data_IF_076471379155
#
_entry.id   IF_076471379155
#
_cell.length_a   1.000
_cell.length_b   1.000
_cell.length_c   1.000
_cell.angle_alpha   90.00
_cell.angle_beta   90.00
_cell.angle_gamma   90.00
#
_symmetry.space_group_name_H-M   'P 1'
#
loop_
_entity.id
_entity.type
_entity.pdbx_description
1 polymer ?
#
# COMPACT_ATOMS: atom_id res chain seq x y z
N UNK A 1 -5.66 9.04 -12.30
CA UNK A 1 -4.07 8.47 -11.81
C UNK A 1 -4.60 7.55 -11.12
N UNK A 2 -3.44 6.29 -11.94
CA UNK A 2 -3.70 5.00 -10.98
C UNK A 2 -2.78 4.88 -10.18
N UNK A 3 -3.04 4.80 -9.42
CA UNK A 3 -2.00 4.16 -8.10
C UNK A 3 -1.51 2.73 -7.75
N UNK A 4 -0.39 2.09 -7.45
CA UNK A 4 -0.27 0.87 -6.65
C UNK A 4 -1.46 0.40 -5.99
N UNK A 5 -2.10 1.31 -4.95
CA UNK A 5 -2.75 1.00 -3.60
C UNK A 5 -4.38 1.28 -4.42
N UNK A 6 -4.77 1.56 -5.36
CA UNK A 6 -5.77 1.96 -6.27
C UNK A 6 -6.12 0.32 -6.98
N UNK A 7 -4.91 -0.24 -7.86
CA UNK A 7 -4.74 -1.43 -8.38
C UNK A 7 -4.55 -2.52 -7.10
N UNK A 8 -3.80 -2.08 -6.35
CA UNK A 8 -4.40 -3.24 -5.41
C UNK A 8 -6.17 -3.44 -4.40
N UNK A 9 -6.61 -2.38 -4.55
CA UNK A 9 -8.11 -2.35 -3.66
C UNK A 9 -9.07 -2.76 -5.19
N UNK A 10 -8.72 -2.46 -6.61
CA UNK A 10 -9.13 -2.96 -7.57
C UNK A 10 -9.38 -4.67 -7.61
N UNK A 11 -7.27 -5.42 -7.45
CA UNK A 11 -7.55 -6.62 -7.15
C UNK A 11 -8.38 -7.55 -6.17
N UNK A 12 -8.57 -6.81 -4.97
CA UNK A 12 -8.50 -7.64 -3.81
C UNK A 12 -10.11 -6.81 -3.59
N UNK A 13 -10.97 -6.40 -4.43
CA UNK A 13 -12.30 -5.87 -4.39
C UNK A 13 -12.62 -4.98 -3.10
N UNK A 14 -11.90 -4.29 -2.73
CA UNK A 14 -11.93 -3.77 -1.73
C UNK A 14 -12.17 -1.98 -2.03
N UNK A 15 -12.91 -1.75 -2.15
CA UNK A 15 -13.92 0.00 -2.54
C UNK A 15 -13.09 0.88 -2.07
N UNK A 16 -11.80 2.01 -2.70
CA UNK A 16 -11.87 3.08 -1.51
C UNK A 16 -12.55 4.06 -1.73
N UNK A 17 -12.70 4.72 -0.48
CA UNK A 17 -13.39 5.86 -1.10
C UNK A 17 -12.22 7.43 -1.00
N UNK A 18 -12.23 8.10 0.19
CA UNK A 18 -11.17 9.04 -0.34
C UNK A 18 -9.75 9.09 0.41
N UNK A 19 -8.38 9.55 -0.57
CA UNK A 19 -7.27 8.84 0.12
C UNK A 19 -6.26 10.39 0.33
N UNK A 20 -5.66 10.29 1.41
CA UNK A 20 -4.77 11.80 1.87
C UNK A 20 -3.06 11.41 1.72
N UNK A 21 -2.31 11.79 1.58
CA UNK A 21 -1.15 11.86 1.35
C UNK A 21 -0.33 12.79 2.26
N UNK A 22 0.27 12.20 2.85
CA UNK A 22 1.42 13.39 4.01
C UNK A 22 2.98 12.27 3.82
N UNK A 23 3.93 13.49 4.22
CA UNK A 23 5.36 12.99 3.53
C UNK A 23 5.89 11.60 4.14
N UNK A 24 5.45 11.04 4.88
CA UNK A 24 5.56 9.62 5.71
C UNK A 24 4.71 8.39 5.75
N UNK A 25 3.45 9.18 5.48
CA UNK A 25 2.46 8.35 5.32
C UNK A 25 0.86 8.36 4.55
N UNK A 26 0.24 7.19 4.41
CA UNK A 26 -1.25 7.63 3.64
C UNK A 26 -2.16 7.53 4.37
N UNK A 27 -3.26 7.96 4.32
CA UNK A 27 -4.61 7.87 5.16
C UNK A 27 -5.37 7.64 3.69
N UNK A 28 -6.52 6.65 4.39
CA UNK A 28 -7.49 6.14 2.89
C UNK A 28 -9.09 6.16 3.45
N UNK A 29 -9.88 5.95 3.39
CA UNK A 29 -11.10 5.88 3.84
C UNK A 29 -10.90 4.13 2.77
N UNK A 30 -11.87 3.04 3.71
CA UNK A 30 -11.91 1.60 2.99
C UNK A 30 -13.11 1.04 3.36
N UNK A 31 -14.15 0.50 2.36
CA UNK A 31 -15.44 -0.04 3.11
C UNK A 31 -14.41 -1.89 2.93
N UNK A 32 -14.36 -2.55 4.31
CA UNK A 32 -13.86 -3.34 4.07
C UNK A 32 -15.17 -4.73 4.72
N UNK A 33 -16.18 -4.16 4.77
CA UNK A 33 -17.47 -5.41 5.06
C UNK A 33 -17.26 -6.53 6.50
N UNK A 34 -17.06 -7.53 6.00
CA UNK A 34 -16.84 -8.51 7.17
C UNK A 34 -15.17 -8.85 7.54
N UNK A 35 -14.16 -8.10 6.61
CA UNK A 35 -12.89 -8.43 7.06
C UNK A 35 -12.52 -7.66 8.29
N UNK A 36 -11.32 -8.50 8.62
CA UNK A 36 -10.38 -7.54 10.30
C UNK A 36 -9.89 -6.71 9.32
N UNK A 37 -9.66 -5.63 10.20
CA UNK A 37 -9.21 -4.76 9.62
C UNK A 37 -6.99 -4.31 9.13
N UNK A 38 -6.71 -5.49 10.07
CA UNK A 38 -5.46 -5.90 9.61
C UNK A 38 -5.01 -6.76 8.62
N UNK A 39 -6.03 -7.71 8.22
CA UNK A 39 -6.29 -8.42 7.30
C UNK A 39 -6.12 -7.37 5.90
N UNK A 40 -7.02 -6.08 5.63
CA UNK A 40 -7.25 -5.58 4.58
C UNK A 40 -5.89 -5.05 4.65
N UNK A 41 -5.56 -4.13 5.80
CA UNK A 41 -4.23 -3.41 5.73
C UNK A 41 -3.04 -4.50 4.57
N UNK A 42 -2.66 -5.59 5.50
CA UNK A 42 -1.96 -6.31 4.78
C UNK A 42 -2.16 -6.55 3.31
N UNK A 43 -3.54 -6.99 2.97
CA UNK A 43 -3.62 -6.91 1.44
C UNK A 43 -3.15 -5.71 0.39
N UNK A 44 -3.71 -4.64 0.61
CA UNK A 44 -3.32 -3.59 0.55
C UNK A 44 -1.78 -2.80 -0.06
N UNK A 45 -1.05 -2.79 1.42
CA UNK A 45 0.16 -2.71 1.78
C UNK A 45 1.38 -3.92 1.36
N UNK A 46 0.69 -5.28 0.93
CA UNK A 46 1.88 -6.14 0.77
C UNK A 46 1.90 -5.86 -1.06
N UNK A 47 1.07 -6.14 -1.21
CA UNK A 47 0.55 -5.89 -2.86
C UNK A 47 1.35 -3.89 -3.03
N UNK A 48 1.06 -3.33 -2.89
CA UNK A 48 1.43 -1.77 -3.15
C UNK A 48 3.04 -1.60 -3.01
N UNK A 49 3.53 -2.24 -1.66
CA UNK A 49 5.03 -2.39 -1.82
C UNK A 49 5.87 -3.08 -2.34
N UNK A 50 5.40 -4.76 -2.40
CA UNK A 50 5.99 -5.28 -3.87
C UNK A 50 6.08 -4.47 -5.01
N UNK A 51 4.31 -3.88 -5.88
CA UNK A 51 4.82 -3.02 -6.51
C UNK A 51 5.62 -1.91 -6.84
N UNK A 52 5.67 -1.27 -5.47
CA UNK A 52 6.81 -0.25 -5.59
C UNK A 52 8.31 -0.22 -5.74
N UNK A 53 8.61 -1.57 -4.83
CA UNK A 53 9.92 -1.68 -4.86
C UNK A 53 10.28 -2.57 -6.43
N UNK A 54 9.14 -2.90 -6.89
CA UNK A 54 9.76 -3.40 -8.35
C UNK A 54 9.86 -2.18 -9.44
N UNK A 55 9.27 -1.36 -8.94
CA UNK A 55 9.21 -0.16 -9.88
C UNK A 55 10.54 0.67 -9.26
N UNK A 56 10.82 1.16 -8.24
CA UNK A 56 12.72 1.44 -7.37
C UNK A 56 12.79 0.81 -6.82
N UNK A 57 13.82 -0.08 -7.64
CA UNK A 57 14.56 -1.14 -7.02
C UNK A 57 15.57 -0.56 -6.15
N UNK A 58 16.33 0.59 -6.31
CA UNK A 58 17.37 1.07 -5.65
C UNK A 58 16.68 1.46 -4.00
N UNK A 59 15.59 1.64 -3.97
CA UNK A 59 14.89 1.87 -2.67
C UNK A 59 15.07 0.70 -1.62
N UNK A 60 15.19 -0.44 -2.16
CA UNK A 60 15.20 -1.74 -1.81
C UNK A 60 16.82 -2.04 -1.16
N UNK A 61 17.80 -1.48 -2.17
CA UNK A 61 18.93 -1.40 -1.60
C UNK A 61 19.39 -0.83 -0.38
N UNK A 62 18.88 0.42 -0.18
CA UNK A 62 18.89 1.35 0.63
C UNK A 62 18.37 0.95 2.15
N UNK A 63 17.76 -0.06 2.34
CA UNK A 63 16.93 -0.65 3.45
C UNK A 63 18.25 -1.88 3.74
N UNK A 64 18.42 -2.26 3.24
CA UNK A 64 19.22 -3.68 3.48
C UNK A 64 20.86 -2.87 3.97
N UNK A 65 21.23 -2.02 3.22
CA UNK A 65 22.41 -1.00 3.72
C UNK A 65 22.36 -0.45 5.29
N UNK A 66 21.27 0.16 5.44
CA UNK A 66 21.12 0.85 6.34
C UNK A 66 20.58 0.68 7.66
N UNK A 67 20.01 -0.31 7.41
CA UNK A 67 19.39 -0.89 9.44
C UNK A 67 18.26 0.19 9.61
N UNK A 68 17.84 1.53 9.41
CA UNK A 68 17.17 2.78 9.58
C UNK A 68 15.22 1.90 9.59
N UNK A 69 15.07 1.09 10.67
CA UNK A 69 13.50 1.39 11.08
C UNK A 69 13.00 0.58 11.52
#
# INVERSE_FOLDING_TARGET
MRTFLVEAAYRYQIPLGEIGFADNHLHVLADICNYKRPEVGKMLKGYTAKKFFEFFPELKLLKKQRGLF
#
